data_IF_148849444438
#
_entry.id   IF_148849444438
#
_cell.length_a   1.000
_cell.length_b   1.000
_cell.length_c   1.000
_cell.angle_alpha   90.00
_cell.angle_beta   90.00
_cell.angle_gamma   90.00
#
_symmetry.space_group_name_H-M   'P 1'
#
loop_
_entity.id
_entity.type
_entity.pdbx_description
1 polymer ?
#
# COMPACT_ATOMS: atom_id res chain seq x y z
N UNK A 1 -11.15 -22.08 13.49
CA UNK A 1 -10.00 -21.57 13.41
C UNK A 1 -9.94 -20.80 14.30
N UNK A 2 -9.36 -21.30 15.51
CA UNK A 2 -9.32 -19.79 17.03
C UNK A 2 -7.89 -19.28 16.23
N UNK A 3 -7.93 -17.92 16.27
CA UNK A 3 -7.25 -17.15 15.60
C UNK A 3 -6.32 -16.68 17.05
N UNK A 4 -4.91 -17.36 16.71
CA UNK A 4 -4.32 -16.72 17.92
C UNK A 4 -3.86 -15.16 17.57
N UNK A 5 -4.48 -14.33 18.79
CA UNK A 5 -4.36 -12.65 18.86
C UNK A 5 -3.05 -12.02 18.55
N UNK A 6 -2.01 -13.04 19.34
CA UNK A 6 -0.45 -12.54 19.01
C UNK A 6 0.25 -12.54 17.54
N UNK A 7 -0.75 -13.65 16.73
CA UNK A 7 -0.03 -13.87 15.53
C UNK A 7 0.18 -13.01 14.42
N UNK A 8 1.34 -12.75 13.83
CA UNK A 8 0.61 -11.38 12.49
C UNK A 8 0.09 -11.93 12.13
N UNK A 9 -1.01 -11.52 11.18
CA UNK A 9 -1.93 -11.31 10.02
C UNK A 9 -1.54 -9.98 8.78
N UNK A 10 -1.21 -10.70 7.78
CA UNK A 10 -1.17 -9.88 6.53
C UNK A 10 -2.55 -10.06 5.59
N UNK A 11 -3.12 -9.11 5.56
CA UNK A 11 -4.45 -8.18 5.43
C UNK A 11 -4.18 -7.58 4.17
N UNK A 12 -5.19 -8.15 2.69
CA UNK A 12 -4.84 -7.71 1.20
C UNK A 12 -6.38 -7.48 0.87
N UNK A 13 -6.62 -6.77 -0.37
CA UNK A 13 -7.86 -6.91 -0.60
C UNK A 13 -8.27 -7.64 -1.77
N UNK A 14 -9.35 -8.50 -2.68
CA UNK A 14 -9.79 -9.35 -3.57
C UNK A 14 -9.49 -9.03 -4.46
N UNK A 15 -9.59 -7.30 -5.08
CA UNK A 15 -8.88 -6.54 -6.74
C UNK A 15 -7.74 -6.83 -6.84
N UNK A 16 -6.96 -7.28 -6.18
CA UNK A 16 -5.37 -7.43 -6.46
C UNK A 16 -4.64 -8.48 -7.43
N UNK A 17 -5.91 -8.35 -8.76
CA UNK A 17 -5.63 -9.61 -9.43
C UNK A 17 -4.05 -10.07 -10.42
N UNK A 18 -3.15 -9.12 -9.95
CA UNK A 18 -1.40 -9.59 -10.47
C UNK A 18 -1.35 -10.07 -8.79
N UNK A 19 -1.60 -9.80 -7.90
CA UNK A 19 -0.84 -10.43 -6.49
C UNK A 19 0.16 -11.78 -6.68
N UNK A 20 1.36 -11.60 -7.20
CA UNK A 20 2.35 -12.75 -6.40
C UNK A 20 3.08 -13.00 -5.45
N UNK A 21 2.92 -14.36 -4.95
CA UNK A 21 4.03 -14.88 -3.85
C UNK A 21 4.94 -14.07 -3.41
N UNK A 22 5.46 -13.45 -4.47
CA UNK A 22 7.45 -12.85 -4.21
C UNK A 22 6.83 -11.73 -3.92
N UNK A 23 6.12 -11.04 -4.21
CA UNK A 23 5.51 -9.64 -3.66
C UNK A 23 5.19 -8.95 -2.52
N UNK A 24 4.29 -10.78 -1.93
CA UNK A 24 3.80 -10.87 -0.36
C UNK A 24 4.82 -11.42 0.75
N UNK A 25 5.85 -12.34 -0.07
CA UNK A 25 7.10 -12.27 0.72
C UNK A 25 8.09 -10.69 0.88
N UNK A 26 8.32 -10.59 -0.12
CA UNK A 26 8.91 -9.26 0.22
C UNK A 26 8.48 -8.07 1.34
N UNK A 27 7.24 -8.13 0.90
CA UNK A 27 6.43 -7.05 2.06
C UNK A 27 6.76 -8.08 3.56
N UNK A 28 6.59 -8.95 3.30
CA UNK A 28 6.41 -9.43 4.97
C UNK A 28 8.14 -9.82 5.58
N UNK A 29 8.54 -9.85 4.17
CA UNK A 29 9.92 -9.53 4.98
C UNK A 29 10.62 -8.42 5.48
N UNK A 30 10.04 -7.29 4.73
CA UNK A 30 10.55 -6.12 5.36
C UNK A 30 9.54 -5.43 6.30
N UNK A 31 8.53 -5.86 6.30
CA UNK A 31 7.37 -5.59 7.64
C UNK A 31 8.33 -6.55 8.51
N UNK A 32 8.83 -7.50 8.82
CA UNK A 32 9.64 -8.20 10.04
C UNK A 32 10.80 -7.46 10.40
N UNK A 33 11.36 -6.80 9.25
CA UNK A 33 12.39 -6.20 9.53
C UNK A 33 11.97 -5.00 10.14
N UNK A 34 11.09 -4.11 10.43
CA UNK A 34 11.09 -3.06 10.54
C UNK A 34 10.69 -2.51 12.15
N UNK A 35 10.78 -3.39 12.60
CA UNK A 35 10.18 -3.27 14.27
C UNK A 35 8.93 -2.09 14.40
N UNK A 36 7.85 -2.63 13.11
CA UNK A 36 6.90 -1.73 13.63
C UNK A 36 5.54 -2.81 13.82
N UNK A 37 4.85 -2.04 14.59
CA UNK A 37 3.40 -2.72 14.84
C UNK A 37 2.86 -3.35 13.39
N UNK A 38 2.57 -2.16 13.15
CA UNK A 38 1.81 -2.56 11.57
C UNK A 38 2.32 -1.58 10.60
N UNK A 39 2.60 -2.58 9.01
CA UNK A 39 3.10 -2.13 7.59
C UNK A 39 2.13 -1.58 7.16
N UNK A 40 2.51 -0.65 5.88
CA UNK A 40 1.31 -0.73 4.58
C UNK A 40 2.26 -0.36 3.94
N UNK A 41 2.01 -1.03 2.39
CA UNK A 41 2.88 -1.54 1.27
C UNK A 41 2.31 -0.05 0.25
N UNK A 42 3.20 0.58 -0.02
CA UNK A 42 3.61 1.68 -1.25
C UNK A 42 4.09 1.60 -2.39
N UNK A 43 4.00 1.73 -3.29
CA UNK A 43 4.35 1.92 -4.77
C UNK A 43 4.91 3.36 -5.33
N UNK A 44 6.29 3.29 -5.69
CA UNK A 44 6.54 4.50 -6.10
C UNK A 44 6.02 4.85 -7.54
N UNK A 45 5.21 5.96 -7.73
CA UNK A 45 4.44 6.19 -9.26
C UNK A 45 5.52 6.22 -10.79
N UNK A 46 6.82 6.82 -10.03
CA UNK A 46 7.85 6.50 -11.30
C UNK A 46 7.92 4.49 -11.65
N UNK A 47 8.21 4.04 -10.80
CA UNK A 47 8.15 2.07 -10.68
C UNK A 47 7.16 1.87 -11.15
N UNK A 48 5.43 2.31 -10.86
CA UNK A 48 4.43 1.99 -11.88
C UNK A 48 4.47 2.65 -13.07
N UNK A 49 4.93 3.88 -13.40
CA UNK A 49 4.71 4.57 -14.79
C UNK A 49 5.74 3.72 -15.83
N UNK A 50 6.82 2.86 -15.12
CA UNK A 50 7.94 2.84 -16.05
C UNK A 50 7.30 1.52 -16.60
N UNK A 51 6.70 0.90 -16.34
CA UNK A 51 5.80 -0.44 -16.83
C UNK A 51 4.60 -0.68 -17.27
N UNK A 52 3.83 0.52 -16.57
CA UNK A 52 2.50 1.01 -17.22
C UNK A 52 2.74 2.49 -17.56
N UNK A 53 3.48 3.09 -18.88
CA UNK A 53 3.00 4.41 -18.67
C UNK A 53 2.21 5.04 -19.12
N UNK A 54 0.85 4.13 -19.75
CA UNK A 54 -0.67 4.93 -20.15
C UNK A 54 -1.63 4.87 -18.71
N UNK A 55 -1.35 4.19 -17.59
CA UNK A 55 -1.80 4.22 -16.75
C UNK A 55 -2.31 5.11 -16.05
N UNK A 56 -3.18 5.68 -15.47
CA UNK A 56 -4.09 6.91 -14.38
C UNK A 56 -4.22 6.63 -13.21
N UNK A 57 -3.26 6.52 -12.14
CA UNK A 57 -3.27 6.33 -10.82
C UNK A 57 -3.45 7.62 -10.04
N UNK A 58 -3.93 7.49 -9.04
CA UNK A 58 -4.18 8.37 -7.91
C UNK A 58 -2.99 7.67 -7.32
N UNK A 59 -2.01 8.99 -6.47
CA UNK A 59 -1.05 9.14 -5.85
C UNK A 59 -0.96 10.43 -4.97
N UNK A 60 -0.68 9.86 -3.72
CA UNK A 60 -0.32 10.70 -2.73
C UNK A 60 1.33 11.97 -2.63
N UNK A 61 1.18 12.43 -3.14
CA UNK A 61 2.51 13.60 -3.34
C UNK A 61 3.31 14.16 -1.83
N UNK A 62 4.10 13.09 -1.67
CA UNK A 62 5.38 13.14 -0.69
C UNK A 62 7.03 13.74 -1.16
N UNK A 63 7.34 13.91 -0.18
CA UNK A 63 9.19 14.56 -0.34
C UNK A 63 9.48 13.22 -0.94
N UNK A 64 10.15 13.83 -2.30
CA UNK A 64 10.84 12.30 -2.67
C UNK A 64 10.09 11.40 -3.82
N UNK A 65 8.80 11.86 -3.89
CA UNK A 65 8.13 11.43 -4.95
C UNK A 65 6.68 10.94 -4.77
N UNK A 66 5.92 11.09 -5.55
CA UNK A 66 4.12 10.88 -5.63
C UNK A 66 4.37 9.04 -5.24
N UNK A 67 3.07 8.30 -4.63
CA UNK A 67 3.41 7.11 -3.85
C UNK A 67 1.75 7.20 -4.32
N UNK A 68 2.00 5.61 -4.95
CA UNK A 68 0.51 4.98 -4.73
C UNK A 68 0.51 3.73 -4.10
N UNK A 69 -0.67 4.06 -3.59
CA UNK A 69 -1.50 2.63 -2.37
C UNK A 69 -1.49 1.16 -3.35
N UNK A 70 -0.69 0.12 -2.02
CA UNK A 70 -0.46 -1.29 -2.63
C UNK A 70 -1.56 -2.76 -2.41
N UNK A 71 -2.76 -2.14 -1.37
CA UNK A 71 -3.50 -2.69 -1.05
C UNK A 71 -3.13 -3.79 -0.21
N UNK A 72 -1.90 -3.45 0.71
CA UNK A 72 -1.09 -4.75 1.33
C UNK A 72 -0.85 -4.53 2.90
N UNK A 73 -1.33 -4.70 3.83
CA UNK A 73 -1.17 -4.48 4.96
C UNK A 73 -0.96 -5.65 6.41
N UNK A 74 0.25 -5.49 6.77
CA UNK A 74 0.80 -6.62 7.74
C UNK A 74 0.59 -5.93 9.73
N UNK A 75 -0.11 -6.73 10.00
CA UNK A 75 -0.38 -6.56 12.08
C UNK A 75 0.56 -7.21 12.19
N UNK A 76 1.38 -6.87 13.07
CA UNK A 76 2.60 -7.85 13.08
C UNK A 76 3.18 -7.81 14.92
N UNK A 77 1.88 -7.01 15.29
CA UNK A 77 2.24 -7.18 16.64
C UNK A 77 0.49 -6.95 17.52
N UNK A 78 -0.37 -7.27 18.57
CA UNK A 78 -1.53 -7.20 19.38
C UNK A 78 -1.74 -5.61 19.47
N UNK A 79 -0.84 -4.84 19.58
CA UNK A 79 -1.15 -3.18 19.62
C UNK A 79 -1.53 -3.13 18.34
N UNK A 80 -1.07 -3.14 17.05
CA UNK A 80 -2.25 -2.91 16.12
C UNK A 80 -3.60 -3.11 15.78
N UNK A 81 -4.39 -3.78 17.18
CA UNK A 81 -5.79 -4.08 17.10
C UNK A 81 -6.31 -2.27 17.20
N UNK A 82 -5.56 -1.25 17.99
CA UNK A 82 -5.69 -0.26 17.99
C UNK A 82 -6.60 0.55 16.77
N UNK A 83 -5.49 -0.06 15.25
CA UNK A 83 -5.01 0.52 14.41
C UNK A 83 -7.05 0.69 13.77
N UNK A 84 -7.63 -0.50 13.98
CA UNK A 84 -8.90 -0.68 13.39
C UNK A 84 -10.37 0.09 13.80
N UNK A 85 -9.95 0.67 15.41
CA UNK A 85 -10.61 2.15 15.20
C UNK A 85 -10.24 3.50 14.86
N UNK A 86 -9.08 3.74 14.78
CA UNK A 86 -8.49 5.12 14.08
C UNK A 86 -8.89 4.30 12.22
N UNK A 87 -8.65 3.19 12.04
CA UNK A 87 -8.85 3.10 10.46
C UNK A 87 -10.72 3.44 10.01
N UNK A 88 -11.71 2.49 11.17
CA UNK A 88 -12.91 3.06 10.85
C UNK A 88 -13.38 4.52 11.10
N UNK A 89 -12.81 5.20 11.43
CA UNK A 89 -12.63 7.03 11.79
C UNK A 89 -12.79 7.40 10.58
N UNK A 90 -11.27 7.11 9.66
CA UNK A 90 -10.78 7.57 8.50
C UNK A 90 -11.78 6.89 7.44
N UNK A 91 -12.06 5.78 6.98
CA UNK A 91 -13.25 5.16 6.22
C UNK A 91 -14.77 6.21 6.42
N UNK A 92 -14.93 6.44 7.32
CA UNK A 92 -16.39 7.34 7.33
C UNK A 92 -16.43 8.24 6.83
N UNK A 93 -15.07 9.15 6.63
CA UNK A 93 -14.87 10.26 6.27
C UNK A 93 -14.04 10.34 4.86
N UNK A 94 -13.96 8.63 3.96
CA UNK A 94 -13.24 8.60 2.48
C UNK A 94 -13.49 9.11 1.47
N UNK A 95 -14.91 9.91 1.42
CA UNK A 95 -15.76 10.79 0.65
C UNK A 95 -15.72 12.58 0.51
N UNK A 96 -14.29 12.52 2.12
CA UNK A 96 -14.24 14.02 2.33
C UNK A 96 -12.31 13.87 2.46
N UNK A 97 -11.46 14.23 1.38
CA UNK A 97 -9.88 13.86 1.23
C UNK A 97 -9.00 14.59 2.29
N UNK A 98 -9.75 15.77 2.23
CA UNK A 98 -9.58 16.95 3.45
C UNK A 98 -9.03 16.79 4.72
N UNK A 99 -10.67 16.08 4.88
CA UNK A 99 -10.85 15.69 6.67
C UNK A 99 -10.14 14.63 7.04
N UNK A 100 -9.75 13.30 5.92
CA UNK A 100 -8.73 12.62 5.91
C UNK A 100 -7.65 12.78 6.03
N UNK A 101 -7.16 13.67 5.10
CA UNK A 101 -5.69 14.13 5.23
C UNK A 101 -5.32 15.28 7.09
N UNK A 102 -6.55 15.81 7.21
CA UNK A 102 -6.10 16.66 8.76
C UNK A 102 -6.25 15.76 9.96
N UNK A 103 -7.12 14.51 9.63
CA UNK A 103 -7.99 13.80 10.84
C UNK A 103 -6.33 13.20 10.99
N UNK A 104 -5.64 11.93 9.88
CA UNK A 104 -4.43 11.24 9.96
C UNK A 104 -3.17 11.96 10.37
N UNK A 105 -3.09 13.32 9.70
CA UNK A 105 -1.60 13.87 10.12
C UNK A 105 -1.67 14.76 11.00
N UNK A 106 -3.00 15.48 11.16
CA UNK A 106 -3.04 17.08 11.91
C UNK A 106 -2.49 18.52 11.24
N UNK A 107 -3.17 19.26 11.57
CA UNK A 107 -2.97 20.86 10.90
C UNK A 107 -0.87 20.82 10.36
N UNK A 108 0.05 20.66 11.75
CA UNK A 108 1.48 21.01 10.79
C UNK A 108 1.06 19.86 9.44
N UNK A 109 1.31 18.77 9.73
CA UNK A 109 1.95 18.16 8.88
C UNK A 109 1.11 18.08 7.73
N UNK A 110 -0.21 18.20 7.33
CA UNK A 110 -1.06 18.98 6.72
C UNK A 110 -0.85 20.03 6.08
N UNK A 111 -0.23 20.78 6.45
CA UNK A 111 0.55 21.82 5.63
C UNK A 111 1.84 21.80 5.15
N UNK A 112 2.46 20.61 5.72
CA UNK A 112 4.01 20.25 4.81
C UNK A 112 3.19 19.80 3.82
N UNK A 113 2.29 19.14 3.67
CA UNK A 113 1.62 17.86 2.85
C UNK A 113 1.17 18.67 1.62
N UNK A 114 1.03 19.98 1.93
CA UNK A 114 -0.25 20.38 1.00
C UNK A 114 1.46 21.22 0.12
N UNK A 115 2.48 21.54 0.57
CA UNK A 115 3.60 22.27 0.88
C UNK A 115 4.80 21.40 -0.03
N UNK A 116 3.95 20.19 -0.53
CA UNK A 116 5.22 18.73 -0.93
C UNK A 116 6.47 18.80 0.21
N UNK A 117 6.80 19.15 1.20
CA UNK A 117 7.21 18.54 2.24
C UNK A 117 7.56 17.84 3.09
N UNK A 118 6.57 17.30 3.34
CA UNK A 118 6.21 16.10 4.26
C UNK A 118 6.81 14.63 3.70
N UNK A 119 7.78 14.04 4.23
CA UNK A 119 8.24 12.76 3.51
C UNK A 119 7.32 11.54 4.09
N UNK A 120 7.40 10.50 3.11
CA UNK A 120 6.26 9.35 3.61
C UNK A 120 7.21 8.88 5.42
N UNK A 121 8.46 8.67 5.81
CA UNK A 121 8.75 8.51 7.11
C UNK A 121 8.22 9.77 7.83
N UNK A 122 7.99 10.67 7.67
CA UNK A 122 7.21 11.58 8.60
C UNK A 122 5.54 11.77 8.72
N UNK A 123 5.36 11.35 7.96
CA UNK A 123 3.69 10.89 7.52
C UNK A 123 3.10 9.79 8.46
N UNK A 124 4.40 8.40 8.60
CA UNK A 124 4.22 7.41 9.47
C UNK A 124 4.33 7.77 10.63
N UNK A 125 5.61 8.01 11.08
CA UNK A 125 5.26 8.99 12.28
C UNK A 125 4.73 9.50 13.25
N UNK A 126 3.89 10.15 12.30
CA UNK A 126 2.92 11.23 13.10
C UNK A 126 1.80 10.83 12.81
N UNK A 127 1.27 9.52 11.92
CA UNK A 127 0.22 8.68 12.38
C UNK A 127 0.76 7.66 13.21
N UNK A 128 1.78 7.11 13.77
CA UNK A 128 2.11 6.35 14.93
C UNK A 128 1.63 7.58 15.89
N UNK A 129 2.39 8.78 15.84
CA UNK A 129 2.07 9.33 17.50
C UNK A 129 0.63 9.61 17.80
N UNK A 130 -0.09 9.50 16.68
CA UNK A 130 -1.98 9.77 16.91
C UNK A 130 -2.66 8.68 17.13
N UNK A 131 -1.85 7.72 16.02
CA UNK A 131 -2.51 5.88 16.97
C UNK A 131 -2.10 5.79 18.17
N UNK A 132 -0.83 6.15 18.54
CA UNK A 132 -0.26 5.29 19.70
C UNK A 132 0.63 3.86 20.00
N UNK A 133 0.92 3.48 18.38
CA UNK A 133 1.66 2.41 17.57
C UNK A 133 3.04 2.68 16.87
N UNK A 134 3.24 1.87 16.49
CA UNK A 134 4.54 2.52 15.42
C UNK A 134 3.77 1.60 14.36
N UNK A 135 3.75 2.83 13.50
CA UNK A 135 3.27 2.99 11.63
C UNK A 135 4.39 2.58 10.84
N UNK A 136 5.14 1.63 9.80
CA UNK A 136 5.86 1.78 8.89
C UNK A 136 5.16 1.73 7.77
N UNK A 137 6.17 1.90 6.22
CA UNK A 137 5.61 1.83 5.06
C UNK A 137 6.85 1.12 4.24
N UNK A 138 6.26 0.05 3.49
CA UNK A 138 7.20 -0.98 2.87
C UNK A 138 7.00 -0.17 1.60
N UNK A 139 8.08 0.25 0.66
CA UNK A 139 8.20 0.31 -0.84
C UNK A 139 8.38 -0.55 -1.42
N UNK A 140 7.91 -1.04 -2.26
CA UNK A 140 7.54 -2.07 -3.33
C UNK A 140 8.06 -1.55 -4.88
N UNK A 141 9.13 -2.61 -4.92
CA UNK A 141 9.81 -2.65 -6.16
C UNK A 141 9.15 -2.97 -7.41
N UNK A 142 7.93 -3.43 -7.29
CA UNK A 142 7.06 -3.89 -8.33
C UNK A 142 6.07 -3.56 -8.71
N UNK A 143 5.88 -2.77 -9.79
CA UNK A 143 4.92 -1.85 -10.13
C UNK A 143 3.39 -2.34 -10.08
N UNK A 144 3.16 -3.70 -10.44
CA UNK A 144 2.07 -4.64 -10.41
C UNK A 144 1.30 -4.33 -8.80
N UNK A 145 1.91 -4.63 -7.77
CA UNK A 145 1.79 -4.25 -6.93
C UNK A 145 0.86 -2.82 -6.56
N UNK A 146 0.77 -1.79 -7.48
CA UNK A 146 -0.05 -0.96 -7.44
C UNK A 146 -1.23 -0.89 -8.43
N UNK A 147 -1.53 -2.22 -8.78
CA UNK A 147 -2.87 -2.61 -9.54
C UNK A 147 -3.91 -3.45 -9.29
N UNK A 148 -5.23 -2.35 -8.50
CA UNK A 148 -6.08 -3.13 -8.21
C UNK A 148 -7.21 -3.15 -9.74
N UNK A 149 -8.17 -3.50 -9.67
CA UNK A 149 -8.89 -3.72 -10.56
C UNK A 149 -10.43 -2.93 -10.43
N UNK A 150 -10.20 -1.37 -10.45
CA UNK A 150 -11.60 -0.70 -9.97
C UNK A 150 -12.09 -0.24 -11.32
N UNK A 151 -11.29 -0.26 -12.77
CA UNK A 151 -12.10 0.32 -14.19
C UNK A 151 -12.10 -0.93 -15.38
N UNK A 152 -12.65 -0.42 -16.06
CA UNK A 152 -12.35 -1.19 -17.79
C UNK A 152 -10.98 -1.11 -17.74
N UNK A 153 -10.18 -0.26 -17.56
CA UNK A 153 -9.13 0.03 -18.19
C UNK A 153 -8.34 -0.34 -17.24
N UNK A 154 -8.14 -0.91 -15.95
CA UNK A 154 -7.53 -1.67 -15.23
C UNK A 154 -7.69 -3.18 -15.49
N UNK A 155 -9.09 -3.62 -15.73
CA UNK A 155 -9.65 -5.34 -16.31
C UNK A 155 -8.51 -5.47 -17.81
N UNK A 156 -8.55 -4.36 -19.01
CA UNK A 156 -7.83 -5.07 -19.76
C UNK A 156 -6.47 -4.92 -19.81
N UNK A 157 -5.80 -3.69 -18.59
CA UNK A 157 -4.47 -3.92 -18.44
C UNK A 157 -4.05 -5.48 -17.62
N UNK A 158 -4.91 -5.55 -16.93
CA UNK A 158 -4.54 -6.91 -16.02
C UNK A 158 -4.86 -8.47 -17.11
N UNK A 159 -5.91 -8.35 -17.99
CA UNK A 159 -5.75 -9.14 -19.00
C UNK A 159 -4.56 -9.31 -19.79
N UNK A 160 -4.15 -8.53 -20.40
CA UNK A 160 -2.84 -8.01 -21.27
C UNK A 160 -1.81 -8.65 -20.44
N UNK A 161 -1.58 -8.43 -19.02
CA UNK A 161 -0.29 -8.82 -18.39
C UNK A 161 0.03 -10.34 -18.44
N UNK A 162 -1.63 -11.29 -17.53
CA UNK A 162 -1.51 -12.22 -17.89
C UNK A 162 -1.75 -13.29 -19.19
N UNK A 163 -2.36 -12.66 -20.12
CA UNK A 163 -2.34 -13.65 -21.23
C UNK A 163 -0.65 -13.26 -21.85
N UNK A 164 0.01 -12.19 -21.52
CA UNK A 164 1.36 -12.08 -22.04
C UNK A 164 2.16 -13.31 -20.76
N UNK A 165 2.04 -13.21 -19.60
CA UNK A 165 2.74 -14.57 -19.07
C UNK A 165 2.69 -15.57 -18.97
N UNK A 166 0.75 -15.70 -19.52
CA UNK A 166 0.65 -17.37 -19.86
C UNK A 166 1.75 -18.05 -21.38
N UNK A 167 1.99 -17.17 -21.86
CA UNK A 167 3.34 -17.08 -23.47
C UNK A 167 4.01 -17.71 -22.86
N UNK A 168 4.62 -16.80 -21.51
CA UNK A 168 6.16 -16.98 -21.39
C UNK A 168 6.37 -18.56 -20.88
N UNK A 169 5.23 -18.97 -20.21
CA UNK A 169 5.17 -19.93 -19.11
C UNK A 169 4.99 -21.35 -20.28
N UNK A 170 4.31 -21.21 -21.50
CA UNK A 170 3.76 -21.83 -22.13
C UNK A 170 5.36 -22.29 -23.44
N UNK A 171 5.85 -20.84 -23.30
CA UNK A 171 7.35 -21.34 -24.52
C UNK A 171 8.44 -21.79 -23.92
N UNK A 172 8.67 -21.54 -22.74
CA UNK A 172 9.51 -22.18 -21.49
C UNK A 172 9.60 -23.92 -21.49
N UNK A 173 7.94 -24.37 -21.53
CA UNK A 173 8.19 -26.20 -21.51
C UNK A 173 8.32 -26.50 -22.76
N UNK A 174 9.00 -25.67 -23.79
CA UNK A 174 9.43 -26.27 -25.80
C UNK A 174 10.60 -26.53 -25.47
N UNK A 175 11.87 -26.50 -24.49
CA UNK A 175 13.18 -26.04 -24.43
C UNK A 175 13.43 -27.37 -23.88
#
# INVERSE_FOLDING_TARGET
LEQDPSRPVFLTTADHALLRGEMIDYFLDQSQSSDCDFTVAVTRLDTVLSMFPDTRRTATKLQGGPYCGSNMFAFMTPQSDQLASFWRAIEQERKNPRKVISGALGLVASIKYLLGSLSLEQAMQRISTKVGIKIGAVVMPFAEAAVDVDSLNDHRLVEKILAEREKEHVGGHIQ
#
